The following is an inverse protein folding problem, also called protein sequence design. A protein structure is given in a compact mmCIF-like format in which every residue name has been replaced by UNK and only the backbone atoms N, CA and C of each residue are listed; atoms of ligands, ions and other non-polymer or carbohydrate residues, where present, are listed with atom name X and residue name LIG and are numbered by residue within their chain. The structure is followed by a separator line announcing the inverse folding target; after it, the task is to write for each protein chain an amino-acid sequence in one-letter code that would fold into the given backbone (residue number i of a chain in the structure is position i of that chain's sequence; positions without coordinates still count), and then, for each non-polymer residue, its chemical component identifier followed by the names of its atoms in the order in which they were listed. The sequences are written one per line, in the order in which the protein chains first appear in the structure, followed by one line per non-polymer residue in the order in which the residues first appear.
data_IF_747965928232
#
_entry.id   IF_747965928232
#
_cell.length_a   1.000
_cell.length_b   1.000
_cell.length_c   1.000
_cell.angle_alpha   90.00
_cell.angle_beta   90.00
_cell.angle_gamma   90.00
#
_symmetry.space_group_name_H-M   'P 1'
#
loop_
_entity.id
_entity.type
_entity.pdbx_description
1 polymer ?
#
# COMPACT_ATOMS: atom_id res chain seq x y z
N UNK A 1 -45.81 -7.68 -4.93
CA UNK A 1 -45.49 -7.17 -3.52
C UNK A 1 -44.74 -8.19 -3.14
N UNK A 2 -43.29 -7.10 -2.73
CA UNK A 2 -42.18 -7.92 -2.60
C UNK A 2 -42.12 -7.62 -0.93
N UNK A 3 -42.04 -8.63 -0.03
CA UNK A 3 -42.35 -8.58 1.72
C UNK A 3 -40.57 -8.05 1.82
N UNK A 4 -40.19 -7.10 2.20
CA UNK A 4 -38.77 -6.71 3.10
C UNK A 4 -38.60 -7.22 4.16
N UNK A 5 -38.30 -8.41 4.31
CA UNK A 5 -37.78 -8.78 5.54
C UNK A 5 -36.41 -8.11 6.39
N UNK A 6 -36.82 -7.55 7.02
CA UNK A 6 -35.26 -6.38 8.28
C UNK A 6 -34.19 -7.82 8.59
N UNK A 7 -33.40 -7.53 7.62
CA UNK A 7 -31.73 -8.35 8.25
C UNK A 7 -31.54 -7.55 9.04
N UNK A 8 -31.60 -8.45 10.60
CA UNK A 8 -30.72 -7.40 11.47
C UNK A 8 -29.36 -8.27 11.26
N UNK A 9 -28.47 -7.38 11.34
CA UNK A 9 -27.33 -8.11 10.92
C UNK A 9 -26.25 -7.49 12.60
N UNK A 10 -25.99 -8.61 13.25
CA UNK A 10 -25.25 -8.84 14.58
C UNK A 10 -23.87 -8.98 13.82
N UNK A 11 -23.49 -7.51 14.64
CA UNK A 11 -21.75 -7.51 14.18
C UNK A 11 -21.16 -7.93 14.97
N UNK A 12 -19.98 -9.16 14.03
CA UNK A 12 -19.09 -9.68 15.01
C UNK A 12 -17.96 -8.91 15.38
N UNK A 13 -17.91 -8.48 16.71
CA UNK A 13 -16.63 -7.89 17.48
C UNK A 13 -15.03 -7.75 16.82
N UNK A 14 -14.90 -8.93 16.41
CA UNK A 14 -13.46 -9.11 16.22
C UNK A 14 -13.28 -8.64 15.18
N UNK A 15 -13.51 -8.79 14.02
CA UNK A 15 -13.95 -8.16 12.41
C UNK A 15 -13.88 -6.87 12.02
N UNK A 16 -14.44 -5.80 12.96
CA UNK A 16 -14.89 -4.98 13.31
C UNK A 16 -14.00 -3.99 13.98
N UNK A 17 -13.29 -4.56 15.11
CA UNK A 17 -11.83 -4.06 15.62
C UNK A 17 -10.98 -3.99 14.32
N UNK A 18 -10.88 -5.39 13.79
CA UNK A 18 -9.68 -5.27 12.70
C UNK A 18 -9.28 -4.53 11.86
N UNK A 19 -10.78 -4.02 11.42
CA UNK A 19 -11.10 -3.45 10.22
C UNK A 19 -10.76 -1.91 10.89
N UNK A 20 -11.43 -1.42 12.11
CA UNK A 20 -11.04 0.28 12.46
C UNK A 20 -9.43 0.19 12.50
N UNK A 21 -8.78 -0.58 12.83
CA UNK A 21 -7.49 -0.99 12.93
C UNK A 21 -6.64 -0.34 12.00
N UNK A 22 -7.06 -1.40 10.66
CA UNK A 22 -6.80 -1.43 9.29
C UNK A 22 -7.40 0.01 9.00
N UNK A 23 -8.26 0.95 8.70
CA UNK A 23 -8.58 1.93 8.59
C UNK A 23 -7.55 3.22 8.98
N UNK A 24 -7.58 3.00 10.30
CA UNK A 24 -6.87 3.77 11.65
C UNK A 24 -5.14 3.89 10.62
N UNK A 25 -4.53 2.49 10.33
CA UNK A 25 -2.96 2.39 9.71
C UNK A 25 -2.99 3.11 8.39
N UNK A 26 -4.13 2.63 7.56
CA UNK A 26 -4.32 3.34 6.37
C UNK A 26 -3.91 4.64 6.07
N UNK A 27 -5.15 5.31 6.68
CA UNK A 27 -5.12 7.04 7.26
C UNK A 27 -3.29 7.42 7.03
N UNK A 28 -2.75 7.05 8.56
CA UNK A 28 -1.40 7.03 8.98
C UNK A 28 -0.37 7.40 7.87
N UNK A 29 -0.75 5.87 6.91
CA UNK A 29 0.28 5.81 5.93
C UNK A 29 -0.05 6.19 4.70
N UNK A 30 -1.22 6.86 4.66
CA UNK A 30 -1.57 7.92 3.65
C UNK A 30 -0.68 9.66 3.71
N UNK A 31 -1.04 9.88 5.05
CA UNK A 31 -0.42 10.61 5.70
C UNK A 31 0.99 10.88 5.48
N UNK A 32 1.66 9.97 6.18
CA UNK A 32 3.18 9.50 5.96
C UNK A 32 3.47 9.46 4.77
N UNK A 33 2.89 9.05 3.63
CA UNK A 33 2.96 8.84 1.85
C UNK A 33 3.06 10.47 1.54
N UNK A 34 2.35 11.31 2.02
CA UNK A 34 1.61 12.63 1.29
C UNK A 34 2.65 13.50 1.74
N UNK A 35 3.39 12.97 3.06
CA UNK A 35 4.21 14.16 3.78
C UNK A 35 5.79 13.55 2.94
N UNK A 36 5.71 12.66 2.25
CA UNK A 36 7.30 12.08 1.44
C UNK A 36 7.59 12.85 0.39
N UNK A 37 7.36 13.93 0.58
CA UNK A 37 8.42 15.03 -0.55
C UNK A 37 9.80 14.13 -1.87
N UNK A 38 10.07 12.96 -1.40
CA UNK A 38 10.92 11.87 -2.06
C UNK A 38 11.04 11.36 -1.80
N UNK A 39 11.21 9.76 -2.54
CA UNK A 39 11.40 8.55 -2.79
C UNK A 39 13.17 7.97 -2.18
N UNK A 40 13.80 7.75 -0.99
CA UNK A 40 15.15 7.53 -1.36
C UNK A 40 15.17 5.84 -1.46
N UNK A 41 16.14 5.22 -2.67
CA UNK A 41 17.13 4.29 -2.19
C UNK A 41 18.15 4.23 -1.04
N UNK A 42 18.21 3.67 -0.12
CA UNK A 42 19.53 3.57 0.28
C UNK A 42 20.20 5.26 0.14
N UNK A 43 19.43 6.36 0.55
CA UNK A 43 19.90 7.58 0.88
C UNK A 43 20.05 8.17 -0.88
N UNK A 44 19.73 7.31 -1.76
CA UNK A 44 20.14 7.65 -3.21
C UNK A 44 18.26 8.02 -4.17
N UNK A 45 18.51 9.06 -4.68
CA UNK A 45 17.31 9.38 -5.29
C UNK A 45 16.46 8.33 -6.45
N UNK A 46 15.81 7.91 -6.80
CA UNK A 46 15.43 7.17 -7.86
C UNK A 46 15.01 7.40 -9.17
N UNK A 47 15.45 7.59 -10.30
CA UNK A 47 15.59 8.12 -11.24
C UNK A 47 15.17 6.99 -12.48
N UNK A 48 15.34 6.09 -12.23
CA UNK A 48 14.77 4.76 -13.52
C UNK A 48 14.22 3.90 -12.39
N UNK A 49 13.52 3.01 -13.79
CA UNK A 49 13.04 1.71 -12.97
C UNK A 49 14.34 0.52 -12.35
N UNK A 50 15.56 0.57 -12.89
CA UNK A 50 16.41 0.18 -12.94
C UNK A 50 16.88 0.19 -11.47
N UNK A 51 16.34 1.44 -10.36
CA UNK A 51 16.98 1.93 -9.78
C UNK A 51 16.01 1.28 -8.35
N UNK A 52 15.01 1.06 -9.00
CA UNK A 52 13.36 0.97 -8.22
C UNK A 52 13.76 -0.87 -7.12
N UNK A 53 13.52 -1.34 -6.13
CA UNK A 53 13.80 -2.16 -5.35
C UNK A 53 12.85 -2.25 -4.19
N UNK A 54 11.88 -2.94 -4.26
CA UNK A 54 11.01 -2.73 -3.52
C UNK A 54 11.85 -3.41 -2.47
N UNK A 55 12.98 -4.54 -2.04
CA UNK A 55 13.68 -4.78 -0.97
C UNK A 55 14.13 -4.12 -0.24
N UNK A 56 14.19 -2.95 -1.14
CA UNK A 56 15.58 -1.45 -0.49
C UNK A 56 14.32 -0.13 -0.17
N UNK A 57 12.80 -0.20 0.33
CA UNK A 57 12.15 0.70 0.54
C UNK A 57 12.40 1.25 1.80
N UNK A 58 13.23 1.82 2.41
CA UNK A 58 13.49 2.67 3.13
C UNK A 58 13.56 3.92 3.71
N UNK A 59 12.13 4.10 3.64
CA UNK A 59 11.77 5.32 4.14
C UNK A 59 11.31 5.98 5.41
N UNK A 60 11.94 7.19 6.08
CA UNK A 60 11.81 7.18 7.32
C UNK A 60 10.10 7.46 7.64
N UNK A 61 8.98 7.92 6.79
CA UNK A 61 8.12 8.19 7.11
C UNK A 61 7.27 6.15 7.18
N UNK A 62 8.09 5.36 6.45
CA UNK A 62 7.75 3.95 6.58
C UNK A 62 7.98 2.88 7.57
N UNK A 63 9.10 3.47 8.42
CA UNK A 63 9.60 3.08 9.16
C UNK A 63 9.87 2.00 10.28
N UNK A 64 8.14 1.94 10.71
CA UNK A 64 7.73 1.45 11.67
C UNK A 64 6.93 0.06 10.85
N UNK A 65 6.69 -0.09 9.92
CA UNK A 65 6.22 -1.20 8.64
C UNK A 65 7.34 -2.02 8.00
N UNK A 66 7.66 -3.13 8.08
CA UNK A 66 8.37 -4.21 7.59
C UNK A 66 7.72 -4.35 6.68
N UNK A 67 8.13 -4.23 5.10
CA UNK A 67 7.72 -4.97 3.90
C UNK A 67 8.15 -6.37 4.32
N UNK A 68 7.23 -7.34 3.22
CA UNK A 68 6.95 -8.66 3.29
C UNK A 68 7.37 -9.07 1.95
N UNK A 69 8.88 -8.73 1.79
CA UNK A 69 9.39 -8.80 0.35
C UNK A 69 8.77 -9.68 -0.54
N UNK A 70 8.64 -11.82 0.11
CA UNK A 70 8.29 -12.48 -0.53
C UNK A 70 6.56 -12.50 -1.05
N UNK A 71 6.19 -11.35 -0.57
CA UNK A 71 4.21 -11.45 -0.50
C UNK A 71 4.15 -10.07 -1.38
N UNK A 72 5.30 -9.48 -1.53
CA UNK A 72 5.05 -8.02 -2.61
C UNK A 72 5.33 -8.62 -3.76
N UNK A 73 4.58 -7.45 -4.69
CA UNK A 73 4.81 -7.37 -5.88
C UNK A 73 5.08 -6.22 -7.27
N UNK A 74 5.80 -6.14 -7.85
CA UNK A 74 5.89 -4.79 -8.85
C UNK A 74 5.39 -4.84 -10.46
N UNK A 75 4.28 -4.54 -10.68
CA UNK A 75 4.76 -4.50 -12.47
C UNK A 75 4.88 -2.71 -12.88
N UNK A 76 5.68 -3.15 -13.82
CA UNK A 76 6.37 -1.97 -14.94
C UNK A 76 5.18 -1.02 -15.54
N UNK A 77 4.63 -0.16 -15.16
CA UNK A 77 3.65 0.66 -16.48
C UNK A 77 4.61 1.13 -17.18
N UNK A 78 4.79 0.89 -18.19
CA UNK A 78 5.79 1.87 -18.83
C UNK A 78 7.25 2.19 -18.46
N UNK A 79 7.80 3.12 -19.19
CA UNK A 79 9.49 3.68 -18.23
C UNK A 79 9.57 4.76 -17.19
N UNK A 80 8.32 5.07 -16.74
CA UNK A 80 8.01 6.23 -16.13
C UNK A 80 7.01 5.79 -14.51
N UNK A 81 6.13 4.67 -14.44
CA UNK A 81 5.55 4.72 -13.63
C UNK A 81 5.36 2.95 -13.02
N UNK A 82 5.71 2.37 -11.92
CA UNK A 82 6.11 1.22 -11.21
C UNK A 82 4.89 0.92 -10.62
N UNK A 83 3.89 0.22 -10.54
CA UNK A 83 2.87 -0.30 -9.55
C UNK A 83 3.02 -1.13 -8.57
N UNK A 84 3.04 -1.21 -7.60
CA UNK A 84 3.38 -2.10 -6.40
C UNK A 84 1.94 -3.03 -5.09
N UNK A 85 1.78 -4.04 -5.31
CA UNK A 85 1.59 -4.14 -4.33
C UNK A 85 2.21 -4.64 -2.61
N UNK A 86 2.22 -3.82 -2.12
CA UNK A 86 3.01 -4.03 -0.59
C UNK A 86 2.43 -4.99 0.27
N UNK A 87 3.32 -5.50 0.72
CA UNK A 87 2.67 -6.51 2.29
C UNK A 87 3.61 -6.07 3.02
N UNK A 88 2.49 -5.13 4.32
CA UNK A 88 3.42 -5.42 5.49
C UNK A 88 3.13 -5.87 6.59
N UNK A 89 4.05 -5.40 7.54
CA UNK A 89 3.59 -6.10 9.26
C UNK A 89 4.08 -4.22 10.07
N UNK A 90 3.23 -4.32 10.83
CA UNK A 90 3.62 -3.71 11.80
C UNK A 90 4.13 -4.29 12.98
N UNK A 91 5.48 -4.06 13.69
CA UNK A 91 6.15 -5.11 14.83
C UNK A 91 5.57 -6.61 14.70
N UNK A 92 5.16 -7.19 13.94
CA UNK A 92 5.20 -8.47 13.66
C UNK A 92 3.69 -9.21 14.49
N UNK A 93 2.23 -8.04 14.30
CA UNK A 93 1.17 -7.85 15.12
C UNK A 93 -0.07 -8.71 14.25
N UNK A 94 0.36 -7.85 12.84
CA UNK A 94 -0.43 -8.48 11.67
C UNK A 94 -0.11 -7.83 10.19
N UNK A 95 -0.55 -8.54 9.19
CA UNK A 95 -0.15 -8.15 7.82
C UNK A 95 -1.02 -7.37 7.17
N UNK A 96 -0.84 -6.14 6.70
CA UNK A 96 -1.25 -5.44 6.32
C UNK A 96 -1.18 -5.19 4.19
N UNK A 97 -2.29 -5.25 3.20
CA UNK A 97 -1.62 -5.39 1.71
C UNK A 97 -2.31 -3.79 1.18
N UNK A 98 -1.18 -3.11 0.68
CA UNK A 98 -1.53 -1.53 0.15
C UNK A 98 -1.35 -1.53 -1.74
N UNK A 99 -1.47 -0.75 -2.26
CA UNK A 99 -1.57 -0.82 -3.57
C UNK A 99 -0.96 0.22 -3.60
N UNK A 100 0.11 0.59 -4.26
CA UNK A 100 0.45 1.76 -4.39
C UNK A 100 1.02 2.30 -6.22
N UNK A 101 1.18 3.25 -6.88
CA UNK A 101 1.92 3.80 -7.81
C UNK A 101 2.99 4.21 -7.45
N UNK A 102 4.16 4.29 -7.97
CA UNK A 102 5.39 4.89 -7.96
C UNK A 102 5.54 5.42 -8.91
N UNK A 103 5.42 7.24 -9.39
CA UNK A 103 5.48 7.59 -10.44
C UNK A 103 7.32 8.43 -10.55
N UNK A 104 8.50 7.40 -11.53
CA UNK A 104 9.61 8.21 -11.59
C UNK A 104 9.85 9.63 -11.56
N UNK A 105 8.69 9.84 -12.72
CA UNK A 105 9.14 11.32 -12.96
C UNK A 105 8.94 12.50 -11.70
N UNK A 106 7.84 11.82 -11.06
CA UNK A 106 7.68 12.86 -9.68
C UNK A 106 8.45 12.47 -8.39
N UNK A 107 8.97 11.47 -8.67
CA UNK A 107 9.72 10.47 -7.54
C UNK A 107 9.00 10.16 -5.78
N UNK A 108 7.58 9.87 -6.34
CA UNK A 108 6.81 9.83 -5.39
C UNK A 108 5.55 8.41 -5.22
N UNK A 109 5.20 8.24 -4.83
CA UNK A 109 4.12 7.01 -4.08
C UNK A 109 3.03 7.40 -4.13
N UNK A 110 1.57 7.19 -5.16
CA UNK A 110 0.50 7.65 -4.43
C UNK A 110 -0.74 6.16 -4.48
N UNK A 111 -1.56 6.90 -3.49
CA UNK A 111 -2.38 5.18 -3.51
C UNK A 111 -2.79 4.86 -4.41
N UNK A 112 -3.21 3.75 -4.68
CA UNK A 112 -4.09 3.64 -5.86
C UNK A 112 -5.25 2.31 -5.16
N UNK A 113 -6.09 1.97 -5.73
CA UNK A 113 -7.61 1.08 -5.49
C UNK A 113 -6.66 0.05 -5.88
N UNK A 114 -7.43 -1.23 -5.11
CA UNK A 114 -7.24 -3.04 -5.54
C UNK A 114 -7.76 -2.89 -7.40
N UNK A 115 -8.50 -2.30 -7.32
CA UNK A 115 -8.96 -2.88 -8.81
C UNK A 115 -8.29 -2.17 -9.84
N UNK A 116 -7.94 -0.78 -9.67
CA UNK A 116 -6.42 -0.24 -10.05
C UNK A 116 -5.19 -1.16 -10.68
N UNK A 117 -5.03 -1.66 -9.33
CA UNK A 117 -3.86 -2.93 -9.40
C UNK A 117 -4.28 -4.16 -10.26
N UNK A 118 -5.30 -4.44 -9.65
CA UNK A 118 -6.04 -6.14 -10.68
C UNK A 118 -6.22 -5.71 -12.07
N UNK A 119 -6.73 -4.57 -12.75
CA UNK A 119 -7.03 -4.26 -14.23
C UNK A 119 -5.45 -3.86 -14.98
N UNK A 120 -4.37 -4.30 -14.03
CA UNK A 120 -2.94 -3.92 -14.59
C UNK A 120 -1.88 -5.65 -14.59
N UNK A 121 -2.84 -6.45 -14.20
CA UNK A 121 -2.52 -8.09 -14.22
C UNK A 121 -2.81 -8.64 -15.05
N UNK A 122 -1.81 -9.27 -16.01
CA UNK A 122 -1.96 -9.86 -17.05
C UNK A 122 -3.07 -11.11 -16.90
#
# INVERSE_FOLDING_TARGET
MLNFHKIKIMFNSEKDQQKKDFDKLFEELKEKLREANFVYNNGTKINSFKDFRIDKINSLSIKNFKVINDKSISIRINDEDVIVKLFFTEENKNEFITYLRFSIKENKFTIISESEFENLLP
#
